data_IF_984721021650
#
_entry.id   IF_984721021650
#
_cell.length_a   1.000
_cell.length_b   1.000
_cell.length_c   1.000
_cell.angle_alpha   90.00
_cell.angle_beta   90.00
_cell.angle_gamma   90.00
#
_symmetry.space_group_name_H-M   'P 1'
#
loop_
_entity.id
_entity.type
_entity.pdbx_description
1 polymer ?
#
# COMPACT_ATOMS: atom_id res chain seq x y z
N UNK A 1 21.28 22.57 2.91
CA UNK A 1 20.17 23.65 2.21
C UNK A 1 18.88 22.79 1.78
N UNK A 2 17.98 22.70 3.07
CA UNK A 2 16.77 22.05 3.02
C UNK A 2 16.02 22.60 2.23
N UNK A 3 15.39 21.64 1.05
CA UNK A 3 14.60 22.96 -0.03
C UNK A 3 13.41 22.69 0.58
N UNK A 4 12.71 24.03 1.05
CA UNK A 4 11.29 24.05 0.88
C UNK A 4 9.86 23.26 0.42
N UNK A 5 9.30 22.37 0.84
CA UNK A 5 8.41 21.73 0.60
C UNK A 5 6.78 22.90 0.24
N UNK A 6 6.55 22.95 -1.11
CA UNK A 6 5.51 23.91 -1.09
C UNK A 6 4.15 23.58 -0.50
N UNK A 7 3.14 24.35 0.28
CA UNK A 7 1.59 23.63 0.03
C UNK A 7 1.51 23.32 -0.79
N UNK A 8 0.25 22.05 -0.21
CA UNK A 8 -0.26 21.35 -0.87
C UNK A 8 -2.17 20.65 -0.86
N UNK A 9 -2.81 20.74 -0.96
CA UNK A 9 -3.84 19.73 -0.20
C UNK A 9 -4.90 20.60 0.34
N UNK A 10 -4.49 22.02 0.36
CA UNK A 10 -4.80 23.01 1.73
C UNK A 10 -3.86 22.32 2.98
N UNK A 11 -2.88 21.63 3.07
CA UNK A 11 -1.96 21.44 3.88
C UNK A 11 -0.41 22.83 4.21
N UNK A 12 0.40 22.97 5.63
CA UNK A 12 1.56 24.10 5.12
C UNK A 12 2.45 22.92 4.63
N UNK A 13 3.15 23.16 4.24
CA UNK A 13 4.74 22.83 3.76
C UNK A 13 5.05 21.59 4.42
N UNK A 14 5.36 21.77 5.69
CA UNK A 14 5.57 21.56 6.87
C UNK A 14 5.10 19.97 6.70
N UNK A 15 3.57 19.86 7.17
CA UNK A 15 2.75 18.79 7.01
C UNK A 15 2.75 17.86 5.77
N UNK A 16 3.05 18.63 4.43
CA UNK A 16 3.22 18.07 3.08
C UNK A 16 4.37 17.38 3.03
N UNK A 17 5.75 17.86 3.83
CA UNK A 17 7.11 17.07 3.80
C UNK A 17 6.87 16.06 5.03
N UNK A 18 6.22 16.09 5.99
CA UNK A 18 5.87 15.27 7.11
C UNK A 18 5.17 13.65 6.42
N UNK A 19 4.11 14.10 5.64
CA UNK A 19 3.82 13.14 4.72
C UNK A 19 4.42 12.30 3.42
N UNK A 20 4.83 13.26 2.69
CA UNK A 20 6.03 12.36 2.58
C UNK A 20 7.27 11.81 3.07
N UNK A 21 7.65 11.75 3.91
CA UNK A 21 9.02 11.54 4.69
C UNK A 21 8.02 10.32 4.77
N UNK A 22 6.97 10.05 5.58
CA UNK A 22 6.42 8.66 6.02
C UNK A 22 6.22 7.58 4.37
N UNK A 23 6.22 7.91 3.38
CA UNK A 23 5.60 7.70 2.32
C UNK A 23 7.04 7.13 1.43
N UNK A 24 8.21 7.69 1.43
CA UNK A 24 9.14 7.47 0.89
C UNK A 24 10.34 6.42 1.75
N UNK A 25 10.18 6.73 2.93
CA UNK A 25 10.67 5.53 3.80
C UNK A 25 9.76 4.07 3.78
N UNK A 26 8.71 3.74 2.93
CA UNK A 26 8.53 2.58 2.67
C UNK A 26 8.51 2.28 1.32
N UNK A 27 9.01 3.14 0.23
CA UNK A 27 9.33 3.14 -0.83
C UNK A 27 10.21 3.93 -1.79
N UNK A 28 11.89 3.72 -1.56
CA UNK A 28 12.92 4.78 -1.75
C UNK A 28 12.64 5.34 -3.28
N UNK A 29 12.07 4.18 -4.41
CA UNK A 29 11.72 4.64 -5.50
C UNK A 29 11.02 5.66 -6.25
N UNK A 30 10.13 5.27 -5.55
CA UNK A 30 9.11 6.82 -5.84
C UNK A 30 9.19 8.38 -5.65
N UNK A 31 9.58 9.34 -6.48
CA UNK A 31 9.37 10.54 -6.30
C UNK A 31 8.62 11.17 -6.37
N UNK A 32 8.01 12.32 -5.60
CA UNK A 32 6.93 12.75 -5.70
C UNK A 32 7.41 14.21 -6.39
N UNK A 33 5.95 14.58 -6.59
CA UNK A 33 6.43 15.78 -7.17
C UNK A 33 4.63 16.67 -6.88
N UNK A 34 5.17 17.64 -5.85
CA UNK A 34 4.00 18.73 -5.14
C UNK A 34 3.39 19.96 -5.91
N UNK A 35 2.15 19.63 -6.74
CA UNK A 35 1.69 20.72 -6.63
C UNK A 35 0.02 21.43 -5.73
N UNK A 36 -0.01 22.48 -5.80
CA UNK A 36 -0.93 23.30 -5.07
C UNK A 36 -2.11 22.19 -4.28
N UNK A 37 -2.72 21.64 -5.58
CA UNK A 37 -3.66 20.82 -5.29
C UNK A 37 -3.97 19.47 -5.75
N UNK A 38 -2.29 19.09 -6.40
CA UNK A 38 -2.33 17.43 -6.21
C UNK A 38 -0.59 16.99 -5.64
N UNK A 39 -0.75 15.98 -5.19
CA UNK A 39 0.44 14.78 -5.46
C UNK A 39 0.79 13.89 -6.34
N UNK A 40 1.60 14.11 -6.93
CA UNK A 40 1.62 13.14 -8.20
C UNK A 40 3.12 11.81 -7.55
N UNK A 41 2.92 10.94 -7.88
CA UNK A 41 3.62 9.58 -7.61
C UNK A 41 4.27 9.35 -8.87
N UNK A 42 5.50 9.26 -8.95
CA UNK A 42 6.24 8.91 -9.89
C UNK A 42 7.05 7.87 -9.95
N UNK A 43 7.23 6.86 -10.78
CA UNK A 43 8.05 5.26 -10.27
C UNK A 43 9.25 5.92 -11.56
N UNK A 44 10.02 5.31 -10.92
CA UNK A 44 11.24 5.13 -11.97
C UNK A 44 11.35 4.75 -13.46
N UNK A 45 11.79 5.01 -14.76
CA UNK A 45 11.85 3.69 -15.69
C UNK A 45 12.80 3.13 -15.74
N UNK A 46 12.94 2.32 -16.69
CA UNK A 46 11.56 1.62 -17.02
C UNK A 46 11.07 1.13 -16.12
N UNK A 47 9.27 1.46 -15.91
CA UNK A 47 8.26 1.26 -14.98
C UNK A 47 8.44 -0.59 -15.11
N UNK A 48 8.77 -1.42 -14.03
CA UNK A 48 8.52 -2.86 -13.77
C UNK A 48 7.47 -2.78 -12.45
N UNK A 49 7.27 -3.99 -12.43
CA UNK A 49 6.23 -4.24 -11.74
C UNK A 49 6.39 -4.32 -10.20
N UNK A 50 7.66 -4.16 -9.80
CA UNK A 50 7.96 -4.27 -8.42
C UNK A 50 7.91 -2.41 -8.16
N UNK A 51 8.57 -2.23 -8.96
CA UNK A 51 8.45 -0.18 -9.23
C UNK A 51 6.76 -0.28 -8.97
N UNK A 52 5.40 -0.22 -9.53
CA UNK A 52 4.40 -0.09 -9.65
C UNK A 52 4.11 -1.24 -7.69
N UNK A 53 4.18 -1.78 -7.73
CA UNK A 53 3.76 -2.50 -6.47
C UNK A 53 4.61 -1.26 -4.97
N UNK A 54 5.62 -0.97 -4.75
CA UNK A 54 6.21 0.18 -4.38
C UNK A 54 5.54 1.49 -4.81
N UNK A 55 5.49 1.96 -5.88
CA UNK A 55 4.25 2.81 -5.67
C UNK A 55 3.24 3.10 -5.18
N UNK A 56 2.67 2.22 -5.30
CA UNK A 56 1.19 1.52 -4.32
C UNK A 56 1.34 1.49 -2.63
N UNK A 57 2.32 1.09 -1.95
CA UNK A 57 2.87 1.25 -0.94
C UNK A 57 3.29 2.50 -0.50
N UNK A 58 3.72 3.36 -1.72
CA UNK A 58 3.39 4.68 -1.03
C UNK A 58 2.54 5.47 -1.44
N UNK A 59 1.34 5.46 -1.76
CA UNK A 59 0.41 5.63 -2.29
C UNK A 59 -0.56 5.37 -0.79
N UNK A 60 -0.56 4.10 -0.53
CA UNK A 60 -1.42 3.76 0.75
C UNK A 60 -1.36 4.90 2.00
N UNK A 61 0.52 5.24 1.83
CA UNK A 61 0.84 5.83 3.33
C UNK A 61 0.55 7.73 3.40
N UNK A 62 0.58 7.77 1.50
CA UNK A 62 0.25 9.38 1.97
C UNK A 62 -0.96 9.20 1.83
N UNK A 63 -2.27 8.69 1.09
CA UNK A 63 -3.82 8.35 1.68
C UNK A 63 -3.96 8.17 3.26
N UNK A 64 -2.76 7.75 3.95
CA UNK A 64 -3.25 7.15 5.11
C UNK A 64 -2.96 8.48 6.10
N UNK A 65 -1.82 9.23 5.56
CA UNK A 65 -1.11 10.56 6.27
C UNK A 65 -2.72 11.70 5.79
N UNK A 66 -3.11 12.08 4.83
CA UNK A 66 -4.24 13.04 4.36
C UNK A 66 -4.97 12.45 5.13
N UNK A 67 -5.61 11.23 5.83
CA UNK A 67 -6.95 11.11 6.12
C UNK A 67 -6.62 11.44 8.11
N UNK A 68 -5.15 10.93 8.20
CA UNK A 68 -4.69 11.52 9.53
C UNK A 68 -5.10 12.77 9.41
N UNK A 69 -4.87 14.03 8.51
CA UNK A 69 -5.49 15.25 8.72
C UNK A 69 -6.20 15.59 7.63
N UNK A 70 -7.62 15.11 8.52
CA UNK A 70 -8.74 15.23 8.18
C UNK A 70 -9.06 15.70 6.92
N UNK A 71 -7.99 15.50 5.49
CA UNK A 71 -8.41 15.19 4.16
C UNK A 71 -8.61 14.00 3.56
N UNK A 72 -9.92 14.09 2.72
CA UNK A 72 -10.96 12.88 1.95
C UNK A 72 -9.79 13.07 0.54
N UNK A 73 -8.77 12.07 0.21
CA UNK A 73 -7.94 11.84 -0.63
C UNK A 73 -8.75 11.31 -2.38
N UNK A 74 -8.80 12.08 -3.10
CA UNK A 74 -9.46 11.55 -4.72
C UNK A 74 -7.83 10.85 -4.84
N UNK A 75 -7.83 9.85 -5.29
CA UNK A 75 -6.70 9.10 -5.60
C UNK A 75 -7.26 8.74 -7.71
N UNK A 76 -6.68 8.95 -8.24
CA UNK A 76 -5.97 8.94 -10.05
C UNK A 76 -4.93 7.85 -10.00
N UNK A 77 -5.15 6.58 -10.48
CA UNK A 77 -4.34 5.17 -10.86
C UNK A 77 -4.17 5.85 -12.31
N UNK A 78 -3.19 5.82 -12.81
CA UNK A 78 -2.33 5.97 -14.03
C UNK A 78 -2.87 7.51 -15.21
N UNK A 79 -2.88 8.58 -14.04
CA UNK A 79 -3.66 9.72 -15.14
C UNK A 79 -3.64 9.86 -16.70
N UNK A 80 -2.07 9.36 -16.85
CA UNK A 80 -2.05 9.71 -18.05
C UNK A 80 -1.09 10.56 -18.63
N UNK A 81 -1.06 11.48 -19.83
CA UNK A 81 -0.28 12.40 -20.26
C UNK A 81 -0.41 13.58 -19.43
N UNK A 82 -1.41 14.14 -19.06
CA UNK A 82 -1.73 15.04 -18.19
C UNK A 82 -0.91 15.49 -16.66
N UNK A 83 -0.71 14.50 -16.47
CA UNK A 83 0.08 14.19 -15.35
C UNK A 83 2.07 13.78 -15.74
N UNK A 84 2.23 13.70 -16.85
CA UNK A 84 3.43 13.25 -17.11
C UNK A 84 3.67 12.04 -16.85
N UNK A 85 2.96 11.18 -17.09
CA UNK A 85 2.96 9.67 -16.99
C UNK A 85 3.38 9.35 -15.37
N UNK A 86 2.59 10.24 -14.70
CA UNK A 86 2.61 9.55 -13.33
C UNK A 86 1.79 8.46 -13.10
N UNK A 87 2.01 7.96 -12.00
CA UNK A 87 1.78 6.28 -11.68
C UNK A 87 0.71 6.60 -10.87
N UNK A 88 0.66 7.63 -9.92
CA UNK A 88 -0.73 8.11 -9.27
C UNK A 88 -0.89 9.58 -9.26
N UNK A 89 -1.66 10.08 -9.25
CA UNK A 89 -2.01 11.11 -8.52
C UNK A 89 -2.63 11.80 -7.10
N UNK A 90 -2.92 11.76 -6.21
CA UNK A 90 -3.74 12.50 -5.28
C UNK A 90 -4.66 13.74 -5.22
N UNK A 91 -5.61 14.37 -5.25
CA UNK A 91 -6.13 15.44 -5.06
C UNK A 91 -7.08 15.68 -3.55
N UNK A 92 -7.54 16.71 -3.65
CA UNK A 92 -8.36 17.17 -2.74
C UNK A 92 -9.70 16.52 -2.50
N UNK A 93 -10.68 16.12 -2.18
CA UNK A 93 -11.66 15.27 -2.26
C UNK A 93 -12.95 15.95 -1.23
N UNK A 94 -12.64 16.96 -0.27
CA UNK A 94 -12.83 17.19 0.65
C UNK A 94 -12.37 16.99 2.37
N UNK A 95 -12.93 17.15 3.02
CA UNK A 95 -12.99 17.09 4.60
C UNK A 95 -13.56 15.53 5.07
N UNK A 96 -12.91 14.93 5.62
CA UNK A 96 -13.78 13.92 6.44
C UNK A 96 -12.56 14.03 7.84
N UNK A 97 -13.38 13.16 9.41
CA UNK A 97 -12.64 13.13 10.17
C UNK A 97 -11.96 11.43 10.16
N UNK A 98 -10.56 12.01 10.84
CA UNK A 98 -9.84 10.29 10.61
C UNK A 98 -10.77 9.45 11.51
N UNK A 99 -11.10 8.59 11.14
CA UNK A 99 -11.58 7.19 11.32
C UNK A 99 -10.84 6.51 12.42
N UNK A 100 -10.99 5.55 13.44
CA UNK A 100 -10.24 5.22 14.83
C UNK A 100 -9.28 4.01 13.66
N UNK A 101 -9.82 2.96 12.64
CA UNK A 101 -8.70 2.08 11.50
C UNK A 101 -8.01 2.61 11.22
N UNK A 102 -8.36 4.12 10.74
CA UNK A 102 -6.57 5.08 9.95
C UNK A 102 -5.62 5.41 11.05
N UNK A 103 -6.84 5.76 12.25
CA UNK A 103 -5.90 5.84 13.46
C UNK A 103 -4.76 5.09 13.86
N UNK A 104 -5.02 3.75 13.66
CA UNK A 104 -4.52 2.64 14.05
C UNK A 104 -3.19 1.83 13.27
N UNK A 105 -4.03 2.49 11.88
CA UNK A 105 -2.88 2.21 10.97
C UNK A 105 -1.64 3.56 10.76
N UNK A 106 -2.01 4.20 11.32
CA UNK A 106 -0.96 5.76 10.86
C UNK A 106 0.34 5.35 12.19
N UNK A 107 -0.64 4.57 13.39
CA UNK A 107 0.31 4.47 14.58
C UNK A 107 1.50 3.61 14.36
N UNK A 108 0.29 2.01 13.39
CA UNK A 108 1.78 1.49 13.08
C UNK A 108 2.53 1.84 12.47
N UNK A 109 2.13 2.70 11.31
CA UNK A 109 3.23 3.01 10.46
C UNK A 109 4.04 3.65 10.62
N UNK A 110 4.09 5.22 11.91
CA UNK A 110 4.99 5.64 12.74
C UNK A 110 5.81 4.75 13.53
N UNK A 111 5.60 3.28 13.83
CA UNK A 111 6.26 2.42 14.43
C UNK A 111 7.56 1.66 13.43
N UNK A 112 7.13 1.49 12.03
CA UNK A 112 7.38 0.80 11.13
C UNK A 112 8.46 1.60 10.77
N UNK A 113 8.46 3.01 10.46
CA UNK A 113 9.41 3.93 9.88
C UNK A 113 10.49 4.31 11.04
N UNK A 114 10.37 4.33 12.34
CA UNK A 114 11.17 4.70 13.61
C UNK A 114 11.37 3.10 14.36
N UNK A 115 11.34 1.86 13.70
CA UNK A 115 11.81 0.32 14.10
C UNK A 115 11.63 -0.48 13.07
N UNK A 116 13.02 -0.97 12.81
CA UNK A 116 13.18 -2.86 11.88
C UNK A 116 13.02 -3.79 13.07
N UNK A 117 11.60 -3.53 13.28
CA UNK A 117 11.19 -4.74 14.46
C UNK A 117 10.84 -5.83 14.20
N UNK A 118 11.36 -7.16 14.55
CA UNK A 118 11.41 -8.31 14.28
C UNK A 118 10.09 -9.13 15.32
N UNK A 119 8.57 -9.35 14.47
CA UNK A 119 8.13 -9.92 15.37
C UNK A 119 8.10 -11.36 15.77
N UNK A 120 7.67 -11.78 16.56
CA UNK A 120 8.16 -12.98 16.93
C UNK A 120 7.17 -13.52 17.75
N UNK A 121 5.79 -13.35 17.77
CA UNK A 121 4.76 -14.32 18.49
C UNK A 121 3.46 -14.60 17.37
N UNK A 122 3.08 -15.34 17.23
CA UNK A 122 2.30 -15.28 16.67
C UNK A 122 0.64 -15.44 17.53
N UNK A 123 -0.51 -14.76 17.60
CA UNK A 123 -1.35 -15.58 18.54
C UNK A 123 -2.15 -16.01 17.60
N UNK A 124 -3.13 -16.70 18.55
CA UNK A 124 -4.29 -17.69 17.78
C UNK A 124 -4.72 -17.73 16.55
N UNK A 125 -4.92 -18.74 15.83
CA UNK A 125 -5.45 -18.67 14.39
C UNK A 125 -6.10 -18.21 13.73
N UNK A 126 -7.67 -18.02 14.91
CA UNK A 126 -9.28 -17.58 14.34
C UNK A 126 -9.16 -16.03 14.19
N UNK A 127 -8.15 -15.16 15.03
CA UNK A 127 -8.97 -13.70 14.83
C UNK A 127 -8.46 -12.85 13.84
N UNK A 128 -7.07 -13.12 13.45
CA UNK A 128 -6.26 -12.33 12.35
C UNK A 128 -7.16 -12.41 10.70
N UNK A 129 -7.50 -13.62 10.11
CA UNK A 129 -7.98 -13.95 9.12
C UNK A 129 -9.06 -12.60 8.33
N UNK A 130 -10.53 -12.87 9.03
CA UNK A 130 -11.05 -12.00 8.52
C UNK A 130 -10.80 -10.82 8.93
N UNK A 131 -9.80 -9.90 9.92
CA UNK A 131 -9.16 -8.85 9.99
C UNK A 131 -8.51 -8.71 8.59
N UNK A 132 -7.67 -9.58 8.15
CA UNK A 132 -6.59 -9.42 7.12
C UNK A 132 -7.39 -9.56 5.79
N UNK A 133 -8.18 -10.37 5.67
CA UNK A 133 -9.28 -10.43 4.04
C UNK A 133 -9.64 -8.60 4.01
N UNK A 134 -10.56 -8.16 5.00
CA UNK A 134 -11.28 -6.80 5.26
C UNK A 134 -10.13 -5.80 4.77
N UNK A 135 -8.96 -5.87 5.35
CA UNK A 135 -7.98 -5.07 5.14
C UNK A 135 -7.63 -4.99 3.34
N UNK A 136 -7.74 -6.00 2.92
CA UNK A 136 -7.31 -6.41 1.41
C UNK A 136 -8.75 -5.78 1.20
N UNK A 137 -9.85 -5.84 1.01
CA UNK A 137 -10.88 -5.74 0.63
C UNK A 137 -11.23 -4.30 0.45
N UNK A 138 -10.91 -3.21 1.79
CA UNK A 138 -11.05 -2.45 1.40
C UNK A 138 -10.10 -1.55 0.42
N UNK A 139 -9.08 -2.22 0.13
CA UNK A 139 -8.29 -1.89 -1.08
C UNK A 139 -8.41 -2.59 -2.71
N UNK A 140 -9.82 -3.32 -2.66
CA UNK A 140 -10.69 -3.89 -4.08
C UNK A 140 -9.34 -5.26 -4.03
N UNK A 141 -8.73 -5.89 -3.56
CA UNK A 141 -8.20 -7.20 -3.37
C UNK A 141 -8.42 -8.01 -2.17
N UNK A 142 -8.13 -9.20 -2.64
CA UNK A 142 -8.45 -10.50 -1.87
C UNK A 142 -7.58 -11.25 -1.09
N UNK A 143 -7.49 -12.09 0.01
CA UNK A 143 -6.44 -12.97 0.60
C UNK A 143 -7.20 -14.03 0.12
N UNK A 144 -6.58 -15.07 -0.29
CA UNK A 144 -6.61 -16.86 -0.73
C UNK A 144 -5.43 -16.87 0.27
N UNK A 145 -6.38 -17.69 1.45
CA UNK A 145 -4.89 -19.01 2.22
C UNK A 145 -4.09 -20.20 1.12
N UNK A 146 -3.52 -20.00 1.54
CA UNK A 146 -3.15 -21.21 0.65
C UNK A 146 -2.22 -22.28 1.59
N UNK A 147 -2.20 -21.62 2.95
CA UNK A 147 -1.75 -22.72 3.91
C UNK A 147 -1.91 -22.32 5.01
N UNK A 148 -1.19 -22.92 6.83
CA UNK A 148 -1.37 -22.24 7.83
C UNK A 148 -1.31 -20.92 7.93
N UNK A 149 0.24 -20.40 6.72
CA UNK A 149 1.12 -19.27 7.41
C UNK A 149 1.46 -18.28 6.06
N UNK A 150 0.82 -19.07 4.81
CA UNK A 150 1.16 -18.04 3.38
C UNK A 150 0.06 -17.74 2.83
N UNK A 151 -0.40 -16.58 2.43
CA UNK A 151 -1.47 -16.01 1.60
C UNK A 151 -1.11 -15.18 0.51
N UNK A 152 -2.11 -15.66 -0.42
CA UNK A 152 -2.02 -14.88 -1.39
C UNK A 152 -2.69 -13.70 -1.98
N UNK A 153 -2.04 -12.68 -2.40
CA UNK A 153 -2.91 -11.26 -2.31
C UNK A 153 -3.44 -11.27 -4.24
N UNK A 154 -4.67 -11.16 -4.35
CA UNK A 154 -4.87 -11.12 -5.07
C UNK A 154 -6.21 -10.17 -5.99
N UNK A 155 -6.42 -9.66 -7.39
CA UNK A 155 -6.96 -8.83 -7.34
C UNK A 155 -7.63 -8.98 -8.67
N UNK A 156 -8.89 -8.38 -8.98
CA UNK A 156 -9.83 -8.65 -10.23
C UNK A 156 -9.06 -9.13 -11.48
N UNK A 157 -8.11 -7.63 -11.58
CA UNK A 157 -7.33 -7.12 -13.08
C UNK A 157 -6.01 -8.13 -13.11
N UNK A 158 -5.33 -7.61 -14.11
CA UNK A 158 -3.86 -7.33 -14.44
C UNK A 158 -3.13 -6.11 -14.88
N UNK A 159 -1.94 -6.22 -14.78
CA UNK A 159 -1.54 -4.23 -15.64
C UNK A 159 -1.16 -3.94 -14.69
N UNK A 160 -0.77 -2.58 -15.15
CA UNK A 160 0.28 -1.30 -14.52
C UNK A 160 -0.89 -0.78 -13.34
N UNK A 161 -2.19 -0.99 -13.43
CA UNK A 161 -3.55 -0.18 -12.27
C UNK A 161 -3.28 -0.93 -11.29
N UNK A 162 -3.73 -2.62 -11.43
CA UNK A 162 -3.62 -3.71 -10.59
C UNK A 162 -2.65 -3.74 -9.90
N UNK A 163 -1.12 -4.01 -10.38
CA UNK A 163 -0.37 -3.77 -9.21
C UNK A 163 0.17 -2.26 -7.91
N UNK A 164 -0.30 -1.60 -8.75
CA UNK A 164 -0.35 -0.25 -7.52
C UNK A 164 -1.74 -0.20 -6.94
N UNK A 165 -2.78 -1.01 -7.31
CA UNK A 165 -3.71 -1.15 -6.16
C UNK A 165 -3.29 -2.66 -5.43
N UNK A 166 -2.68 -3.92 -5.59
CA UNK A 166 -1.73 -4.73 -5.43
C UNK A 166 -0.81 -4.13 -3.89
N UNK A 167 -0.13 -3.13 -3.98
CA UNK A 167 1.01 -2.20 -3.54
C UNK A 167 -0.06 -2.19 -2.16
N UNK A 168 -0.87 -1.06 -2.40
CA UNK A 168 -2.05 -0.67 -1.93
C UNK A 168 -2.47 -1.17 -0.54
N UNK A 169 -3.04 -2.58 -1.40
CA UNK A 169 -3.36 -3.63 -0.66
C UNK A 169 -2.72 -4.17 0.20
N UNK A 170 -1.26 -4.47 -0.14
CA UNK A 170 -0.17 -5.30 0.31
C UNK A 170 0.07 -4.38 1.67
N UNK A 171 0.65 -3.15 2.16
CA UNK A 171 0.85 -2.16 2.28
C UNK A 171 -0.45 -2.37 3.74
N UNK A 172 -1.63 -2.27 3.26
CA UNK A 172 -2.69 -1.95 4.46
C UNK A 172 -3.08 -3.28 5.21
N UNK A 173 -2.83 -4.47 4.79
CA UNK A 173 -2.54 -6.11 5.42
C UNK A 173 -1.47 -5.98 6.62
N UNK A 174 -0.12 -5.64 5.57
CA UNK A 174 0.99 -5.25 6.56
C UNK A 174 0.58 -4.53 7.77
N UNK A 175 0.47 -3.41 7.44
CA UNK A 175 0.18 -2.10 8.70
C UNK A 175 -1.18 -2.67 9.73
N UNK A 176 -1.98 -3.71 9.34
CA UNK A 176 -3.06 -4.09 9.72
C UNK A 176 -2.98 -5.34 10.61
N UNK A 177 -1.83 -6.31 10.21
CA UNK A 177 -1.34 -7.34 10.79
C UNK A 177 -0.33 -6.81 12.11
N UNK A 178 0.12 -5.55 11.40
CA UNK A 178 0.83 -4.78 12.91
C UNK A 178 0.21 -4.31 13.94
N UNK A 179 -1.02 -3.73 13.64
CA UNK A 179 -2.34 -3.38 15.15
C UNK A 179 -2.05 -4.47 16.08
N UNK A 180 -2.46 -5.84 15.78
CA UNK A 180 -2.28 -7.19 16.16
C UNK A 180 -1.39 -7.98 16.68
N UNK A 181 -0.04 -7.16 16.48
CA UNK A 181 1.49 -7.57 16.78
C UNK A 181 1.34 -8.81 15.22
N UNK A 182 1.16 -9.42 14.42
CA UNK A 182 1.71 -9.79 13.63
C UNK A 182 2.73 -9.38 12.48
N UNK A 183 3.34 -10.13 12.21
CA UNK A 183 4.50 -10.11 10.92
C UNK A 183 4.09 -10.18 9.85
N UNK A 184 3.93 -9.62 8.98
CA UNK A 184 3.38 -9.83 7.47
C UNK A 184 4.65 -9.34 6.25
N UNK A 185 5.35 -10.67 5.76
CA UNK A 185 6.25 -10.35 4.95
C UNK A 185 6.24 -10.93 3.49
N UNK A 186 6.23 -9.55 2.46
CA UNK A 186 5.53 -9.70 1.11
C UNK A 186 6.89 -10.73 0.41
N UNK A 187 6.14 -11.50 -0.08
CA UNK A 187 7.31 -11.87 -1.24
C UNK A 187 7.10 -11.51 -2.90
N UNK A 188 7.57 -10.66 -3.38
CA UNK A 188 7.45 -10.21 -4.58
C UNK A 188 8.12 -11.75 -5.57
N UNK A 189 9.20 -11.85 -5.73
CA UNK A 189 9.20 -13.04 -6.33
C UNK A 189 8.74 -13.62 -7.75
N UNK A 190 9.18 -13.23 -8.33
CA UNK A 190 8.62 -13.36 -10.03
C UNK A 190 8.21 -14.54 -10.38
N UNK A 191 9.43 -15.75 -10.55
CA UNK A 191 9.45 -16.59 -10.08
C UNK A 191 8.34 -17.79 -9.24
N UNK A 192 8.48 -17.69 -8.24
CA UNK A 192 7.23 -18.01 -7.14
C UNK A 192 6.08 -17.61 -7.74
N UNK A 193 5.72 -16.57 -8.51
CA UNK A 193 4.05 -16.00 -9.13
C UNK A 193 3.99 -16.63 -10.30
N UNK A 194 4.88 -17.34 -11.15
CA UNK A 194 4.24 -17.62 -12.69
C UNK A 194 3.59 -19.68 -12.22
N UNK A 195 4.70 -19.93 -11.49
CA UNK A 195 4.57 -21.32 -11.14
C UNK A 195 2.85 -21.03 -9.84
N UNK A 196 2.74 -20.38 -8.88
CA UNK A 196 1.71 -20.29 -8.40
C UNK A 196 0.33 -19.92 -9.40
N UNK A 197 0.60 -19.03 -10.16
CA UNK A 197 -0.50 -18.91 -11.28
C UNK A 197 -1.07 -19.79 -11.98
N UNK A 198 -0.56 -21.15 -12.37
CA UNK A 198 -0.71 -21.97 -13.26
C UNK A 198 -1.64 -22.42 -12.03
N UNK A 199 -1.30 -23.12 -10.83
CA UNK A 199 -1.91 -23.71 -9.46
C UNK A 199 -2.90 -23.51 -9.20
N UNK A 200 -2.62 -22.01 -8.75
CA UNK A 200 -4.36 -21.01 -8.25
C UNK A 200 -5.07 -20.79 -9.16
N UNK A 201 -4.84 -20.39 -10.30
CA UNK A 201 -6.18 -19.57 -10.61
C UNK A 201 -6.98 -20.87 -11.12
N UNK A 202 -6.85 -21.88 -11.49
CA UNK A 202 -8.42 -22.90 -11.27
C UNK A 202 -9.02 -22.86 -10.31
N UNK A 203 -8.42 -23.13 -8.81
CA UNK A 203 -8.41 -22.91 -7.43
C UNK A 203 -9.94 -21.35 -7.36
N UNK A 204 -9.61 -20.38 -7.85
CA UNK A 204 -9.70 -19.11 -7.14
C UNK A 204 -10.92 -18.86 -8.37
N UNK A 205 -11.62 -19.65 -9.15
CA UNK A 205 -12.56 -19.95 -10.15
C UNK A 205 -12.16 -18.92 -11.49
N UNK A 206 -10.90 -18.87 -11.60
CA UNK A 206 -10.10 -18.20 -13.03
C UNK A 206 -10.82 -16.87 -13.12
N UNK A 207 -11.13 -16.36 -12.17
CA UNK A 207 -11.60 -14.99 -11.94
C UNK A 207 -10.44 -14.03 -11.20
N UNK A 208 -9.86 -14.00 -9.98
CA UNK A 208 -8.69 -13.64 -9.42
C UNK A 208 -7.22 -13.76 -9.83
N UNK A 209 -6.65 -13.21 -9.73
CA UNK A 209 -5.30 -12.60 -10.33
C UNK A 209 -4.38 -12.95 -9.41
N UNK A 210 -3.17 -13.68 -9.07
CA UNK A 210 -2.50 -13.68 -7.86
C UNK A 210 -1.55 -12.74 -8.43
N UNK A 211 -1.21 -11.58 -7.30
CA UNK A 211 -0.62 -10.72 -7.50
C UNK A 211 0.94 -11.19 -6.82
N UNK A 212 0.97 -11.59 -5.39
CA UNK A 212 1.90 -11.95 -4.37
C UNK A 212 1.50 -12.82 -2.93
N UNK A 213 2.83 -13.57 -2.91
CA UNK A 213 2.67 -14.28 -1.78
C UNK A 213 3.07 -13.00 -0.34
N UNK A 214 2.46 -13.56 0.40
CA UNK A 214 2.20 -12.93 1.77
C UNK A 214 2.43 -14.07 2.87
N UNK A 215 3.94 -14.11 3.79
CA UNK A 215 4.21 -15.23 4.69
C UNK A 215 4.20 -14.23 5.65
N UNK A 216 3.24 -15.09 7.15
CA UNK A 216 3.23 -14.91 8.02
C UNK A 216 3.94 -15.15 9.36
N UNK A 217 4.69 -14.54 10.73
CA UNK A 217 5.70 -15.14 11.16
C UNK A 217 6.44 -14.25 10.84
N UNK A 218 8.13 -14.61 11.55
CA UNK A 218 9.36 -14.49 11.46
C UNK A 218 10.17 -15.21 9.91
N UNK A 219 10.12 -13.84 9.36
CA UNK A 219 11.45 -14.08 8.14
C UNK A 219 12.54 -14.80 8.58
#
# INVERSE_FOLDING_TARGET
MTIAVPDSLGLAGEDVRSILALARAAAPGVRFEVRPEQIELHTTSPHTRETRLACGTALLNVRLALQGHGIRPLVTLLPGPSAHDAAAAVRLGGYQEPSPDVLALLRTLHTQTSNRRTWTTFPELASWRGLLSRAAEVERAWLHVKNGAELVLCTFNQGAAAEIRAGQAMQRVVLTAGTVGIAVHPSMDPISLSALRADLRPCLGNTLVPQMVLRLGAG
#
